data_IF_847878974321
#
_entry.id   IF_847878974321
#
_cell.length_a   1.000
_cell.length_b   1.000
_cell.length_c   1.000
_cell.angle_alpha   90.00
_cell.angle_beta   90.00
_cell.angle_gamma   90.00
#
_symmetry.space_group_name_H-M   'P 1'
#
loop_
_entity.id
_entity.type
_entity.pdbx_description
1 polymer ?
#
# COMPACT_ATOMS: atom_id res chain seq x y z
N UNK A 1 -18.82 3.73 -12.82
CA UNK A 1 -18.41 4.41 -11.54
C UNK A 1 -17.09 3.61 -11.42
N UNK A 2 -16.15 3.86 -11.46
CA UNK A 2 -15.01 3.75 -11.67
C UNK A 2 -14.79 3.52 -9.84
N UNK A 3 -14.64 2.23 -9.49
CA UNK A 3 -14.53 1.76 -8.05
C UNK A 3 -12.99 2.23 -7.61
N UNK A 4 -12.61 3.10 -7.31
CA UNK A 4 -11.37 2.96 -6.69
C UNK A 4 -11.09 2.39 -5.53
N UNK A 5 -9.82 1.34 -5.76
CA UNK A 5 -9.65 0.31 -4.56
C UNK A 5 -9.37 1.15 -3.17
N UNK A 6 -10.29 0.49 -2.23
CA UNK A 6 -9.98 0.97 -0.91
C UNK A 6 -9.27 0.12 -0.24
N UNK A 7 -8.72 1.13 1.19
CA UNK A 7 -7.79 0.13 1.82
C UNK A 7 -8.09 -1.20 2.55
N UNK A 8 -8.89 -1.51 2.27
CA UNK A 8 -9.14 -2.80 2.76
C UNK A 8 -8.74 -3.79 1.73
N UNK A 9 -9.55 -3.33 0.69
CA UNK A 9 -9.55 -4.32 -0.74
C UNK A 9 -7.82 -4.57 -0.81
N UNK A 10 -7.59 -3.43 -0.57
CA UNK A 10 -6.03 -3.43 -0.90
C UNK A 10 -5.41 -4.20 -0.36
N UNK A 11 -5.28 -4.24 1.06
CA UNK A 11 -5.02 -5.32 1.70
C UNK A 11 -5.22 -6.82 1.59
N UNK A 12 -6.48 -6.68 1.73
CA UNK A 12 -6.81 -8.00 0.96
C UNK A 12 -6.36 -8.99 -0.08
N UNK A 13 -5.79 -7.95 -0.98
CA UNK A 13 -4.57 -8.43 -1.75
C UNK A 13 -3.05 -8.42 -1.81
N UNK A 14 -3.04 -7.54 -0.71
CA UNK A 14 -1.28 -7.45 -0.68
C UNK A 14 -1.05 -9.31 0.30
N UNK A 15 -2.54 -9.74 0.91
CA UNK A 15 -2.24 -10.54 1.97
C UNK A 15 -2.94 -12.15 1.25
N UNK A 16 -2.94 -11.82 -0.10
CA UNK A 16 -3.68 -13.19 -0.32
C UNK A 16 -2.85 -13.93 -0.61
N UNK A 17 -3.37 -15.42 -0.06
CA UNK A 17 -2.62 -16.65 0.22
C UNK A 17 -1.93 -16.55 1.39
N UNK A 18 -1.53 -15.95 2.14
CA UNK A 18 -1.23 -15.95 3.74
C UNK A 18 -2.80 -16.43 4.62
N UNK A 19 -3.32 -16.55 3.94
CA UNK A 19 -4.80 -17.20 4.64
C UNK A 19 -6.07 -18.17 3.05
N UNK A 20 -5.96 -18.91 3.73
CA UNK A 20 -6.44 -20.03 2.62
C UNK A 20 -8.29 -19.29 1.65
N UNK A 21 -8.61 -18.92 3.09
CA UNK A 21 -10.35 -18.41 2.93
C UNK A 21 -10.39 -17.20 1.63
N UNK A 22 -9.54 -16.35 1.44
CA UNK A 22 -9.92 -15.30 0.63
C UNK A 22 -9.63 -15.25 -1.02
N UNK A 23 -9.08 -16.30 -1.45
CA UNK A 23 -8.48 -16.51 -2.40
C UNK A 23 -9.80 -16.27 -4.09
N UNK A 24 -10.70 -17.35 -3.67
CA UNK A 24 -11.71 -17.33 -4.93
C UNK A 24 -12.19 -16.26 -5.23
N UNK A 25 -12.59 -15.51 -4.22
CA UNK A 25 -13.23 -14.27 -4.78
C UNK A 25 -12.61 -12.98 -5.45
N UNK A 26 -11.34 -13.44 -4.54
CA UNK A 26 -10.15 -12.08 -5.39
C UNK A 26 -10.22 -12.82 -6.77
N UNK A 27 -10.08 -13.82 -7.24
CA UNK A 27 -10.25 -14.46 -8.37
C UNK A 27 -11.70 -13.87 -9.48
N UNK A 28 -12.89 -14.10 -8.72
CA UNK A 28 -13.97 -13.71 -9.37
C UNK A 28 -13.87 -12.69 -9.40
N UNK A 29 -13.34 -11.44 -8.78
CA UNK A 29 -13.03 -10.19 -8.87
C UNK A 29 -12.26 -10.14 -9.77
N UNK A 30 -11.66 -10.71 -10.55
CA UNK A 30 -10.77 -10.99 -11.67
C UNK A 30 -9.39 -10.51 -11.19
N UNK A 31 -8.53 -10.21 -9.98
CA UNK A 31 -7.25 -9.91 -9.84
C UNK A 31 -6.41 -10.74 -9.64
N UNK A 32 -7.02 -12.19 -9.87
CA UNK A 32 -6.12 -13.44 -9.68
C UNK A 32 -6.80 -14.19 -10.64
N UNK A 33 -5.71 -15.06 -11.73
CA UNK A 33 -6.18 -16.26 -12.13
C UNK A 33 -5.86 -17.82 -11.99
N UNK A 34 -6.23 -19.08 -11.92
CA UNK A 34 -5.34 -19.81 -12.33
C UNK A 34 -4.93 -20.66 -13.55
N UNK A 35 -3.81 -20.83 -13.78
CA UNK A 35 -3.10 -21.52 -14.59
C UNK A 35 -2.25 -22.46 -14.49
N UNK A 36 -2.86 -23.79 -14.48
CA UNK A 36 -1.85 -25.01 -14.28
C UNK A 36 -1.71 -25.08 -12.67
N UNK A 37 -2.50 -24.58 -12.37
CA UNK A 37 -2.42 -24.93 -10.31
C UNK A 37 -2.02 -23.75 -9.83
N UNK A 38 -1.08 -23.19 -10.62
CA UNK A 38 -0.75 -21.60 -10.19
C UNK A 38 -1.76 -20.36 -10.29
N UNK A 39 -1.88 -20.01 -8.67
CA UNK A 39 -2.67 -18.47 -8.61
C UNK A 39 -1.53 -17.42 -9.11
N UNK A 40 -1.96 -16.39 -10.37
CA UNK A 40 -1.26 -15.61 -10.78
C UNK A 40 -1.71 -14.53 -10.85
N UNK A 41 -1.33 -13.00 -10.35
CA UNK A 41 -1.71 -11.87 -10.87
C UNK A 41 -2.11 -11.64 -11.78
N UNK A 42 -3.61 -11.00 -11.91
CA UNK A 42 -3.79 -10.26 -13.63
C UNK A 42 -3.42 -9.23 -13.79
N UNK A 43 -3.63 -8.69 -14.78
CA UNK A 43 -3.47 -6.85 -15.31
C UNK A 43 -4.32 -5.98 -14.49
N UNK A 44 -5.55 -6.31 -14.09
CA UNK A 44 -6.24 -5.64 -12.80
C UNK A 44 -5.59 -5.66 -12.27
N UNK A 45 -5.63 -6.65 -11.15
CA UNK A 45 -4.32 -6.35 -10.22
C UNK A 45 -3.30 -5.04 -10.21
N UNK A 46 -2.49 -5.79 -11.09
CA UNK A 46 -1.56 -5.23 -11.69
C UNK A 46 -1.52 -2.99 -11.48
N UNK A 47 -3.11 -2.40 -12.47
CA UNK A 47 -2.82 -1.56 -12.12
C UNK A 47 -3.31 -1.09 -11.28
N UNK A 48 -4.43 -1.24 -10.36
CA UNK A 48 -5.73 -0.73 -9.60
C UNK A 48 -4.19 -0.50 -8.56
N UNK A 49 -3.77 -1.70 -7.84
CA UNK A 49 -2.31 -1.81 -7.05
C UNK A 49 -1.66 -0.45 -7.34
N UNK A 50 -1.26 -0.59 -8.40
CA UNK A 50 -0.29 0.61 -8.29
C UNK A 50 -0.46 1.72 -8.47
N UNK A 51 -1.96 2.33 -9.41
CA UNK A 51 -2.71 3.34 -9.12
C UNK A 51 -2.90 3.61 -7.53
N UNK A 52 -3.27 2.71 -6.55
CA UNK A 52 -3.58 2.62 -5.38
C UNK A 52 -2.34 3.42 -4.64
N UNK A 53 -1.35 2.77 -5.00
CA UNK A 53 -0.07 2.99 -4.44
C UNK A 53 0.32 4.22 -4.65
N UNK A 54 0.32 4.38 -6.09
CA UNK A 54 1.07 5.87 -6.45
C UNK A 54 0.37 7.20 -5.95
N UNK A 55 -0.70 6.94 -5.79
CA UNK A 55 -1.84 7.93 -5.05
C UNK A 55 -1.95 8.26 -3.68
N UNK A 56 -1.26 6.95 -3.42
CA UNK A 56 -1.25 6.93 -1.51
C UNK A 56 -0.09 7.37 -1.25
N UNK A 57 0.54 7.01 -1.71
CA UNK A 57 2.54 7.38 -1.81
C UNK A 57 2.68 8.67 -1.80
N UNK A 58 2.27 9.55 -2.75
CA UNK A 58 2.42 10.91 -2.90
C UNK A 58 2.15 11.51 -1.71
N UNK A 59 0.62 10.95 -1.39
CA UNK A 59 0.17 11.93 -0.15
C UNK A 59 0.86 11.69 1.40
N UNK A 60 1.68 10.26 1.57
CA UNK A 60 2.17 9.92 2.30
C UNK A 60 3.43 10.98 2.56
N UNK A 61 4.10 10.92 1.43
CA UNK A 61 4.94 11.90 1.20
C UNK A 61 5.01 12.96 1.33
N UNK A 62 4.71 13.68 1.14
CA UNK A 62 3.68 15.57 1.52
C UNK A 62 3.56 16.22 2.38
N UNK A 63 3.06 14.76 2.96
CA UNK A 63 2.71 15.06 4.76
C UNK A 63 4.36 14.85 5.68
N UNK A 64 5.28 13.98 5.50
CA UNK A 64 6.42 13.37 5.57
C UNK A 64 7.02 14.63 5.69
N UNK A 65 7.38 15.14 4.46
CA UNK A 65 7.63 16.42 4.18
C UNK A 65 7.25 17.64 4.98
N UNK A 66 6.25 17.82 5.44
CA UNK A 66 5.78 18.84 5.87
C UNK A 66 6.19 19.02 7.56
N UNK A 67 5.75 17.92 7.97
CA UNK A 67 6.13 17.38 9.22
C UNK A 67 7.73 17.36 9.09
N UNK A 68 9.05 16.98 8.43
CA UNK A 68 9.96 16.41 8.68
C UNK A 68 10.62 15.10 8.55
N UNK A 69 9.69 14.28 9.82
CA UNK A 69 9.50 13.09 10.30
C UNK A 69 8.26 12.16 10.28
N UNK A 70 8.02 10.80 10.38
CA UNK A 70 7.01 9.91 10.87
C UNK A 70 6.59 9.83 12.47
N UNK A 71 7.60 10.77 12.87
CA UNK A 71 7.51 10.29 14.41
C UNK A 71 5.98 10.18 14.76
N UNK A 72 5.32 10.92 14.68
CA UNK A 72 3.88 10.62 15.01
C UNK A 72 3.08 10.01 14.09
N UNK A 73 3.13 8.64 14.01
CA UNK A 73 2.52 7.89 13.08
C UNK A 73 0.97 7.95 12.83
N UNK A 74 0.42 8.09 14.58
CA UNK A 74 -1.54 8.05 14.00
C UNK A 74 -1.45 9.82 12.96
N UNK A 75 -0.64 10.88 13.70
CA UNK A 75 -1.14 11.96 12.83
C UNK A 75 -0.57 11.98 11.44
N UNK A 76 0.22 11.43 11.15
CA UNK A 76 1.03 10.97 9.59
C UNK A 76 -0.36 10.48 8.69
N UNK A 77 -0.53 9.28 9.11
CA UNK A 77 -1.65 8.41 8.87
C UNK A 77 -3.28 9.16 8.59
N UNK A 78 -3.27 9.84 9.73
CA UNK A 78 -4.50 10.49 9.22
C UNK A 78 -4.93 11.95 8.40
N UNK A 79 -3.54 12.81 8.51
CA UNK A 79 -3.42 13.96 7.40
C UNK A 79 -3.46 13.13 5.96
N UNK A 80 -2.15 11.49 5.92
CA UNK A 80 -2.13 11.14 4.68
C UNK A 80 -3.76 10.38 3.81
N UNK A 81 -4.65 10.63 4.82
CA UNK A 81 -5.74 9.69 4.73
C UNK A 81 -5.50 8.24 4.50
N UNK A 82 -4.76 7.69 5.42
CA UNK A 82 -4.37 6.05 5.74
C UNK A 82 -5.06 5.53 6.76
N UNK A 83 -6.06 4.98 6.81
CA UNK A 83 -6.55 3.82 8.45
C UNK A 83 -6.03 2.98 8.58
N UNK A 84 -5.33 1.79 7.70
CA UNK A 84 -4.63 0.60 8.34
C UNK A 84 -3.34 1.01 7.98
N UNK A 85 -2.34 0.21 9.41
CA UNK A 85 -1.00 0.58 9.60
C UNK A 85 -0.17 -0.32 8.88
N UNK A 86 -0.84 -1.44 8.35
CA UNK A 86 0.24 -2.13 7.76
C UNK A 86 0.18 -1.41 5.90
N UNK A 87 -0.90 -0.68 5.44
CA UNK A 87 -0.37 0.26 4.33
C UNK A 87 0.41 1.24 4.58
N UNK A 88 -0.16 1.71 5.47
CA UNK A 88 1.51 2.85 6.04
C UNK A 88 2.89 1.87 6.17
N UNK A 89 2.96 1.19 6.63
CA UNK A 89 4.17 0.35 6.51
C UNK A 89 4.98 -0.07 5.07
N UNK A 90 3.77 -0.35 4.45
CA UNK A 90 3.84 -0.71 2.98
C UNK A 90 4.81 0.67 2.56
N UNK A 91 3.87 1.60 1.83
CA UNK A 91 3.75 2.51 1.26
C UNK A 91 4.89 3.44 2.16
N UNK A 92 5.59 3.34 2.70
CA UNK A 92 6.63 4.18 3.94
C UNK A 92 8.29 3.26 3.22
N UNK A 93 7.95 1.94 3.19
CA UNK A 93 8.78 0.72 2.49
C UNK A 93 9.42 1.21 1.16
N UNK A 94 8.76 1.41 0.09
CA UNK A 94 8.43 1.82 -0.88
C UNK A 94 9.07 2.90 -1.11
N UNK A 95 8.37 4.11 -0.38
CA UNK A 95 9.37 5.45 -0.24
C UNK A 95 10.66 5.34 -0.31
N UNK A 96 10.89 4.61 0.78
CA UNK A 96 12.50 4.00 1.06
C UNK A 96 13.07 3.52 0.03
N UNK A 97 13.05 2.35 -0.82
CA UNK A 97 12.74 1.73 -1.85
C UNK A 97 13.39 2.64 -3.15
N UNK A 98 12.57 3.51 -2.89
CA UNK A 98 12.66 4.54 -4.33
C UNK A 98 13.36 6.25 -3.79
N UNK A 99 14.23 5.37 -2.80
CA UNK A 99 14.96 6.49 -1.82
C UNK A 99 14.65 8.08 -1.47
N UNK A 100 13.38 8.48 -1.46
CA UNK A 100 12.60 9.57 -1.30
C UNK A 100 12.51 9.79 0.29
N UNK A 101 12.88 8.34 1.06
CA UNK A 101 12.67 8.46 2.72
C UNK A 101 13.81 7.73 3.06
N UNK A 102 14.58 7.98 4.03
CA UNK A 102 15.26 7.06 5.09
C UNK A 102 15.03 6.67 6.28
N UNK A 103 15.20 5.52 6.80
CA UNK A 103 14.68 4.91 7.60
C UNK A 103 15.30 5.25 8.88
N UNK A 104 14.89 5.91 10.18
CA UNK A 104 15.37 6.76 11.43
C UNK A 104 14.84 5.58 12.53
N UNK A 105 15.72 5.47 13.40
CA UNK A 105 15.61 4.90 14.39
C UNK A 105 14.19 5.02 15.59
N UNK A 106 14.49 6.83 15.66
CA UNK A 106 13.23 7.36 16.55
C UNK A 106 12.33 7.85 15.27
N UNK A 107 12.67 8.47 14.63
CA UNK A 107 11.75 9.30 13.71
C UNK A 107 10.86 8.46 12.68
N UNK A 108 11.35 7.32 12.70
CA UNK A 108 10.57 5.71 11.46
C UNK A 108 11.36 6.48 10.45
N UNK A 109 10.90 7.65 9.95
CA UNK A 109 11.43 7.88 8.57
C UNK A 109 11.57 9.49 8.34
N UNK A 110 12.14 9.71 7.73
CA UNK A 110 12.47 11.18 7.63
C UNK A 110 12.86 11.43 5.99
N UNK A 111 12.68 12.40 4.98
CA UNK A 111 12.97 12.93 3.56
C UNK A 111 13.95 12.99 3.59
N UNK A 112 14.75 12.14 2.56
CA UNK A 112 16.04 11.67 2.33
C UNK A 112 16.44 13.54 1.50
N UNK A 113 17.39 13.86 2.10
CA UNK A 113 18.35 15.30 1.68
C UNK A 113 18.95 15.04 0.30
#
# INVERSE_FOLDING_TARGET
MNEIMDEMLFKRLLTAGEEEENIEELIAMGYFTRKGGVICRTRKYREETENFISSKKERLYEVIKRHGSAEDIPRVMGEAGISDFITFIFLAEELVADGRLVKDRVKNCVVKE
#
